data_IF_284445070546
#
_entry.id   IF_284445070546
#
_cell.length_a   1.000
_cell.length_b   1.000
_cell.length_c   1.000
_cell.angle_alpha   90.00
_cell.angle_beta   90.00
_cell.angle_gamma   90.00
#
_symmetry.space_group_name_H-M   'P 1'
#
loop_
_entity.id
_entity.type
_entity.pdbx_description
1 polymer ?
#
# COMPACT_ATOMS: atom_id res chain seq x y z
N UNK A 1 -27.12 -8.20 -31.66
CA UNK A 1 -26.96 -7.82 -30.49
C UNK A 1 -25.89 -7.68 -29.89
N UNK A 2 -25.32 -6.02 -29.31
CA UNK A 2 -24.45 -6.10 -29.21
C UNK A 2 -24.44 -6.16 -26.90
N UNK A 3 -23.78 -7.20 -26.47
CA UNK A 3 -23.60 -7.54 -25.47
C UNK A 3 -22.77 -6.59 -24.82
N UNK A 4 -23.61 -6.04 -23.95
CA UNK A 4 -23.07 -4.23 -22.75
C UNK A 4 -22.54 -5.42 -21.86
N UNK A 5 -21.80 -5.72 -21.37
CA UNK A 5 -21.01 -6.23 -20.45
C UNK A 5 -20.67 -5.43 -19.10
N UNK A 6 -21.74 -5.23 -18.95
CA UNK A 6 -22.01 -4.76 -17.24
C UNK A 6 -20.70 -4.76 -16.77
N UNK A 7 -19.88 -3.95 -16.67
CA UNK A 7 -18.37 -4.28 -15.39
C UNK A 7 -18.89 -3.60 -14.12
N UNK A 8 -18.57 -4.95 -13.71
CA UNK A 8 -19.24 -4.36 -11.90
C UNK A 8 -18.04 -3.51 -11.95
N UNK A 9 -18.15 -2.43 -11.16
CA UNK A 9 -17.26 -1.16 -10.32
C UNK A 9 -16.53 -2.01 -9.54
N UNK A 10 -16.65 -3.61 -8.79
CA UNK A 10 -16.14 -3.68 -7.56
C UNK A 10 -16.10 -5.36 -8.37
N UNK A 11 -15.02 -6.18 -8.08
CA UNK A 11 -15.12 -7.69 -8.11
C UNK A 11 -16.23 -8.22 -7.49
N UNK A 12 -16.71 -9.56 -8.00
CA UNK A 12 -17.69 -10.59 -6.98
C UNK A 12 -17.11 -10.46 -5.67
N UNK A 13 -18.76 -10.92 -4.74
CA UNK A 13 -17.91 -11.09 -3.18
C UNK A 13 -17.59 -12.39 -2.90
N UNK A 14 -16.40 -11.80 -2.32
CA UNK A 14 -15.79 -13.38 -1.60
C UNK A 14 -14.28 -13.02 -0.96
N UNK A 15 -13.36 -13.49 -0.66
CA UNK A 15 -12.30 -13.03 0.13
C UNK A 15 -11.51 -13.32 -1.05
N UNK A 16 -10.60 -13.03 -1.18
CA UNK A 16 -9.34 -12.49 -2.07
C UNK A 16 -7.90 -12.60 -1.28
N UNK A 17 -7.02 -13.36 -1.90
CA UNK A 17 -5.88 -13.47 -1.25
C UNK A 17 -4.87 -12.57 -2.23
N UNK A 18 -4.01 -11.95 -1.45
CA UNK A 18 -3.14 -10.97 -2.26
C UNK A 18 -2.10 -11.76 -2.72
N UNK A 19 -1.97 -11.50 -3.94
CA UNK A 19 -0.49 -12.58 -4.83
C UNK A 19 0.89 -11.64 -4.40
N UNK A 20 1.84 -12.02 -3.69
CA UNK A 20 3.37 -11.66 -3.52
C UNK A 20 3.74 -11.00 -4.83
N UNK A 21 3.88 -12.13 -5.59
CA UNK A 21 4.51 -12.09 -6.69
C UNK A 21 4.41 -11.24 -7.43
N UNK A 22 3.26 -10.39 -7.60
CA UNK A 22 2.37 -9.70 -8.88
C UNK A 22 1.73 -8.60 -7.42
N UNK A 23 2.13 -8.28 -6.30
CA UNK A 23 2.31 -7.20 -6.05
C UNK A 23 3.14 -6.21 -5.37
N UNK A 24 2.82 -4.95 -5.79
CA UNK A 24 4.04 -3.65 -5.57
C UNK A 24 4.13 -2.71 -4.07
N UNK A 25 4.10 -2.91 -3.32
CA UNK A 25 4.13 -2.14 -2.09
C UNK A 25 5.08 -0.87 -2.61
N UNK A 26 5.11 -0.08 -2.81
CA UNK A 26 6.47 1.19 -3.37
C UNK A 26 5.70 2.46 -2.60
N UNK A 27 6.97 3.82 -2.52
CA UNK A 27 6.50 4.47 -1.81
C UNK A 27 7.77 5.78 -2.66
N UNK A 28 7.37 6.95 -2.62
CA UNK A 28 7.92 8.30 -3.08
C UNK A 28 8.45 9.13 -1.77
N UNK A 29 9.56 9.32 -1.78
CA UNK A 29 10.20 10.31 -0.79
C UNK A 29 10.58 11.71 -1.37
N UNK A 30 10.55 12.64 -1.10
CA UNK A 30 11.60 13.86 -1.87
C UNK A 30 12.70 14.07 -1.27
N UNK A 31 13.79 14.52 -2.24
CA UNK A 31 15.30 14.22 -1.57
C UNK A 31 15.33 15.44 -1.68
N UNK A 32 16.24 16.55 -0.82
CA UNK A 32 16.89 17.94 -0.97
C UNK A 32 15.93 18.67 -2.08
N UNK A 33 16.37 19.72 -2.99
CA UNK A 33 15.86 20.35 -3.85
C UNK A 33 14.57 20.28 -3.99
N UNK A 34 14.09 18.51 -4.15
CA UNK A 34 13.00 17.93 -4.62
C UNK A 34 13.34 17.09 -5.74
N UNK A 35 14.01 15.69 -5.73
CA UNK A 35 14.55 14.62 -6.38
C UNK A 35 13.54 13.48 -5.82
N UNK A 36 12.86 12.81 -6.48
CA UNK A 36 12.02 12.03 -5.92
C UNK A 36 13.40 10.93 -6.06
N UNK A 37 13.02 10.02 -4.40
CA UNK A 37 13.77 8.61 -4.11
C UNK A 37 12.29 8.11 -4.27
N UNK A 38 12.60 6.71 -4.85
CA UNK A 38 11.48 5.19 -4.96
C UNK A 38 11.82 4.34 -4.13
N UNK A 39 11.29 3.75 -3.34
CA UNK A 39 11.32 2.62 -2.67
C UNK A 39 10.16 1.48 -2.63
N UNK A 40 10.27 0.35 -2.39
CA UNK A 40 9.67 -0.35 -2.15
C UNK A 40 9.78 -1.12 -0.98
N UNK A 41 8.33 -2.36 -0.38
CA UNK A 41 9.21 -3.48 0.30
C UNK A 41 8.24 -4.90 -0.87
N UNK A 42 9.34 -5.73 -0.84
CA UNK A 42 9.34 -6.80 -0.96
C UNK A 42 8.63 -8.32 -0.70
N UNK A 43 8.50 -7.95 1.03
CA UNK A 43 7.65 -9.33 1.36
C UNK A 43 6.59 -8.59 2.00
N UNK A 44 5.21 -8.91 1.40
CA UNK A 44 4.20 -8.84 1.66
C UNK A 44 3.56 -9.87 1.46
N UNK A 45 2.23 -9.86 2.56
CA UNK A 45 0.96 -11.10 2.93
C UNK A 45 -0.05 -10.20 3.26
N UNK A 46 -1.22 -10.61 2.88
CA UNK A 46 -2.65 -10.36 2.76
C UNK A 46 -3.07 -10.52 2.14
N UNK A 47 -4.64 -10.19 2.72
CA UNK A 47 -6.30 -10.69 2.13
C UNK A 47 -7.55 -9.51 2.10
N UNK A 48 -8.03 -9.64 1.41
CA UNK A 48 -9.58 -8.70 1.47
C UNK A 48 -10.76 -9.21 1.37
N UNK A 49 -11.77 -9.06 2.16
CA UNK A 49 -12.76 -9.69 1.52
C UNK A 49 -13.76 -8.22 0.73
N UNK A 50 -14.73 -8.47 -0.51
CA UNK A 50 -15.37 -7.81 -1.00
C UNK A 50 -16.63 -8.15 -0.05
N UNK A 51 -17.55 -7.41 0.30
CA UNK A 51 -18.98 -7.55 0.51
C UNK A 51 -19.87 -7.52 0.03
N UNK A 52 -21.06 -7.41 -0.38
CA UNK A 52 -22.46 -7.16 -1.02
C UNK A 52 -22.59 -5.67 -0.38
N UNK A 53 -22.35 -5.11 0.92
CA UNK A 53 -22.36 -3.71 1.16
C UNK A 53 -20.74 -3.37 0.91
N UNK A 54 -19.93 -2.93 0.42
CA UNK A 54 -18.96 -2.02 0.21
C UNK A 54 -18.09 -1.34 1.22
N UNK A 55 -19.49 -0.74 2.21
CA UNK A 55 -19.05 -0.53 3.31
C UNK A 55 -18.75 -1.43 4.28
N UNK A 56 -18.65 -2.71 4.06
CA UNK A 56 -18.46 -3.53 4.87
C UNK A 56 -17.27 -4.68 4.57
N UNK A 57 -16.82 -4.29 3.20
CA UNK A 57 -15.64 -4.82 3.04
C UNK A 57 -14.18 -4.26 3.88
N UNK A 58 -13.67 -5.87 3.82
CA UNK A 58 -12.41 -5.48 4.99
C UNK A 58 -11.22 -5.65 4.55
N UNK A 59 -9.95 -5.36 4.78
CA UNK A 59 -8.71 -5.73 4.17
C UNK A 59 -7.76 -5.90 5.42
N UNK A 60 -6.99 -7.14 5.33
CA UNK A 60 -5.48 -7.39 5.96
C UNK A 60 -4.46 -7.60 5.25
N UNK A 61 -3.50 -6.49 5.27
CA UNK A 61 -2.31 -6.91 4.88
C UNK A 61 -0.96 -6.68 6.08
N UNK A 62 -0.09 -7.21 5.80
CA UNK A 62 1.22 -7.12 6.56
C UNK A 62 2.56 -6.81 5.11
N UNK A 63 3.42 -6.14 5.79
CA UNK A 63 4.59 -6.03 4.98
C UNK A 63 5.89 -5.85 6.29
N UNK A 64 7.11 -7.19 5.72
CA UNK A 64 7.73 -6.98 6.77
C UNK A 64 8.98 -6.13 5.89
N UNK A 65 9.17 -5.20 7.17
CA UNK A 65 9.74 -3.54 7.33
C UNK A 65 11.23 -3.53 7.19
N UNK A 66 11.74 -5.09 7.15
CA UNK A 66 13.17 -5.40 6.79
C UNK A 66 13.41 -5.76 5.47
N UNK A 67 12.31 -6.04 4.74
CA UNK A 67 12.08 -6.13 3.32
C UNK A 67 12.76 -4.84 1.92
N UNK A 68 12.25 -3.74 3.06
CA UNK A 68 12.35 -2.54 2.35
C UNK A 68 13.82 -1.98 1.65
N UNK A 69 13.59 -1.76 0.15
CA UNK A 69 14.95 -1.95 -1.28
C UNK A 69 14.59 -0.16 -1.63
N UNK A 70 15.40 0.35 -2.12
CA UNK A 70 15.68 1.53 -2.59
C UNK A 70 16.76 1.71 -3.78
N UNK A 71 17.32 0.23 -3.90
CA UNK A 71 18.56 -0.17 -5.03
C UNK A 71 19.71 0.96 -4.78
N UNK A 72 20.03 1.03 -3.10
CA UNK A 72 21.39 1.59 -2.61
C UNK A 72 21.60 1.29 -0.92
N UNK A 73 22.51 0.23 -1.11
CA UNK A 73 22.14 -0.85 -0.08
C UNK A 73 22.46 0.20 1.69
N UNK A 74 23.57 1.07 1.39
CA UNK A 74 24.09 1.72 2.73
C UNK A 74 22.71 2.69 3.13
N UNK A 75 21.69 3.50 2.02
CA UNK A 75 20.53 3.88 2.83
C UNK A 75 19.28 2.89 3.38
N UNK A 76 19.62 1.21 2.51
CA UNK A 76 18.53 0.34 3.53
C UNK A 76 18.60 0.13 4.44
N UNK A 77 20.03 -0.01 4.95
CA UNK A 77 20.52 -0.39 5.57
C UNK A 77 19.86 0.67 7.06
N UNK A 78 20.40 1.90 6.99
CA UNK A 78 19.82 2.81 7.20
C UNK A 78 18.22 3.03 7.71
N UNK A 79 17.27 3.10 6.65
CA UNK A 79 16.09 2.89 7.12
C UNK A 79 15.86 1.55 7.80
N UNK A 80 16.67 0.62 8.16
CA UNK A 80 16.00 -0.19 8.82
C UNK A 80 16.56 -0.03 10.50
N UNK A 81 17.63 1.05 10.28
CA UNK A 81 17.37 1.83 12.06
C UNK A 81 16.24 2.37 12.58
N UNK A 82 16.88 2.90 14.05
CA UNK A 82 15.99 3.60 14.91
C UNK A 82 15.99 4.92 14.21
N UNK A 83 16.59 5.22 13.63
CA UNK A 83 16.74 6.43 13.00
C UNK A 83 15.17 6.60 11.48
N UNK A 84 15.09 5.56 11.43
CA UNK A 84 14.00 5.49 10.41
C UNK A 84 12.68 4.62 10.93
N UNK A 85 12.90 3.11 10.33
CA UNK A 85 12.18 2.05 10.81
C UNK A 85 12.09 0.98 11.72
N UNK A 86 12.80 1.56 12.78
CA UNK A 86 13.57 0.78 14.00
C UNK A 86 12.93 -0.66 13.60
N UNK A 87 13.14 -1.68 12.91
CA UNK A 87 13.16 -2.82 12.65
C UNK A 87 13.16 -3.77 13.51
N UNK A 88 14.70 -4.06 14.28
CA UNK A 88 14.95 -4.46 15.56
C UNK A 88 13.29 -4.89 16.37
N UNK A 89 12.90 -3.95 16.51
CA UNK A 89 11.51 -3.08 17.71
C UNK A 89 9.89 -3.37 16.95
N UNK A 90 10.23 -2.92 15.29
CA UNK A 90 8.89 -3.14 14.42
C UNK A 90 9.38 -3.65 13.33
N UNK A 91 9.30 -4.77 13.47
CA UNK A 91 9.59 -5.91 12.15
C UNK A 91 8.46 -5.70 11.68
N UNK A 92 7.16 -5.59 11.57
CA UNK A 92 6.04 -5.45 10.74
C UNK A 92 5.53 -4.27 10.34
N UNK A 93 4.80 -3.55 9.33
CA UNK A 93 3.59 -2.79 8.79
C UNK A 93 2.87 -3.10 8.82
N UNK A 94 1.56 -2.73 9.40
CA UNK A 94 0.25 -3.22 9.04
C UNK A 94 -0.54 -2.59 8.51
N UNK A 95 -1.58 -2.89 7.24
CA UNK A 95 -2.51 -1.83 6.80
C UNK A 95 -3.98 -3.15 7.17
N UNK A 96 -4.96 -1.99 7.76
CA UNK A 96 -5.92 -3.00 7.92
C UNK A 96 -7.47 -1.82 7.62
N UNK A 97 -8.47 -2.18 6.35
CA UNK A 97 -8.84 -1.51 5.68
C UNK A 97 -10.51 -1.56 6.54
N UNK A 98 -11.42 -1.05 6.45
CA UNK A 98 -12.68 -0.60 7.09
C UNK A 98 -13.45 -0.11 6.08
N UNK A 99 -13.65 -1.10 5.19
CA UNK A 99 -14.86 -0.46 4.07
C UNK A 99 -14.39 0.90 3.32
N UNK A 100 -15.53 0.13 2.09
CA UNK A 100 -15.11 1.39 0.81
C UNK A 100 -16.40 1.87 0.56
N UNK A 101 -15.71 3.17 0.29
CA UNK A 101 -16.64 4.55 -0.28
C UNK A 101 -16.57 4.74 -1.70
N UNK A 102 -17.77 4.68 -2.59
CA UNK A 102 -17.57 5.18 -3.73
C UNK A 102 -17.39 6.60 -3.86
N UNK A 103 -16.63 6.74 -4.98
CA UNK A 103 -16.51 7.92 -5.91
C UNK A 103 -17.26 8.14 -7.05
N UNK A 104 -16.62 7.02 -7.88
CA UNK A 104 -17.19 6.92 -9.12
C UNK A 104 -17.97 5.86 -9.59
N UNK A 105 -17.27 5.75 -10.73
CA UNK A 105 -17.04 3.95 -11.45
C UNK A 105 -16.68 2.93 -11.04
N UNK A 106 -15.14 3.12 -11.15
CA UNK A 106 -14.00 2.61 -11.05
C UNK A 106 -13.36 3.06 -9.90
N UNK A 107 -13.46 4.34 -9.48
CA UNK A 107 -12.90 5.01 -8.14
C UNK A 107 -13.38 4.67 -7.08
N UNK A 108 -12.54 4.38 -5.79
CA UNK A 108 -13.28 4.45 -4.06
C UNK A 108 -12.47 4.62 -3.10
N UNK A 109 -12.34 4.70 -2.59
CA UNK A 109 -11.91 5.89 -1.36
C UNK A 109 -11.97 4.08 -0.05
N UNK A 110 -10.57 3.60 0.59
CA UNK A 110 -10.69 2.58 1.50
C UNK A 110 -10.13 3.48 2.60
N UNK A 111 -10.99 3.32 3.86
CA UNK A 111 -10.42 3.93 4.78
C UNK A 111 -9.41 2.97 5.80
N UNK A 112 -8.41 3.14 5.97
CA UNK A 112 -7.28 2.40 6.67
C UNK A 112 -6.91 2.80 8.08
N UNK A 113 -6.87 1.72 8.92
CA UNK A 113 -5.45 1.68 10.22
C UNK A 113 -4.25 1.45 9.32
N UNK A 114 -3.41 2.38 8.88
CA UNK A 114 -1.99 2.40 9.11
C UNK A 114 -1.10 2.29 10.11
N UNK A 115 -0.15 0.94 10.03
CA UNK A 115 0.49 0.88 11.59
C UNK A 115 2.20 1.05 10.97
N UNK A 116 2.66 1.73 10.93
CA UNK A 116 4.60 2.28 11.04
C UNK A 116 5.08 2.33 12.10
N UNK A 117 6.30 1.62 12.51
CA UNK A 117 6.95 2.08 13.70
C UNK A 117 6.33 1.92 14.94
N UNK A 118 5.15 0.82 15.13
CA UNK A 118 4.68 0.80 15.99
C UNK A 118 3.09 1.86 16.12
N UNK A 119 3.00 2.89 15.50
CA UNK A 119 2.36 4.04 15.40
C UNK A 119 0.72 3.60 14.75
N UNK A 120 -0.13 3.60 14.86
CA UNK A 120 -1.73 3.48 14.41
C UNK A 120 -1.97 5.05 13.73
N UNK A 121 -2.08 5.09 12.50
CA UNK A 121 -3.07 6.17 12.36
C UNK A 121 -4.21 5.53 11.34
N UNK A 122 -5.72 6.65 11.23
CA UNK A 122 -6.39 6.27 9.93
C UNK A 122 -5.89 7.04 8.99
N UNK A 123 -5.73 6.36 7.67
CA UNK A 123 -5.31 7.02 6.69
C UNK A 123 -6.05 6.29 5.38
N UNK A 124 -6.48 7.38 4.48
CA UNK A 124 -7.72 6.86 3.42
C UNK A 124 -6.79 6.72 2.73
N UNK A 125 -6.82 5.52 1.60
CA UNK A 125 -6.57 5.26 0.48
C UNK A 125 -7.56 5.52 -0.56
N UNK A 126 -6.71 6.29 -1.73
CA UNK A 126 -7.59 6.71 -2.84
C UNK A 126 -7.05 5.18 -3.89
N UNK A 127 -8.59 4.37 -3.79
CA UNK A 127 -8.08 3.24 -4.77
C UNK A 127 -9.06 2.91 -5.82
N UNK A 128 -8.21 2.56 -6.97
CA UNK A 128 -8.91 1.94 -8.44
C UNK A 128 -9.08 0.55 -8.47
N UNK A 129 -10.23 -0.01 -8.84
CA UNK A 129 -10.62 -1.52 -9.62
C UNK A 129 -9.87 -1.33 -11.14
N UNK A 130 -8.96 -1.42 -11.19
CA UNK A 130 -8.46 -2.23 -12.44
C UNK A 130 -9.29 -2.91 -13.72
N UNK A 131 -9.74 -3.97 -12.56
CA UNK A 131 -10.42 -5.22 -13.83
C UNK A 131 -10.38 -6.60 -13.02
N UNK A 132 -10.95 -7.92 -13.56
CA UNK A 132 -10.67 -9.14 -13.34
C UNK A 132 -10.44 -9.86 -14.93
N UNK A 133 -10.07 -10.92 -14.34
CA UNK A 133 -9.28 -12.03 -15.33
C UNK A 133 -9.18 -13.33 -14.98
N UNK A 134 -9.09 -14.35 -15.67
CA UNK A 134 -8.63 -15.39 -15.94
C UNK A 134 -7.09 -15.61 -15.36
N UNK A 135 -6.86 -16.37 -14.37
CA UNK A 135 -5.78 -16.50 -13.97
C UNK A 135 -4.78 -17.96 -14.84
N UNK A 136 -4.11 -17.70 -14.57
CA UNK A 136 -3.06 -18.56 -15.21
C UNK A 136 -2.43 -20.60 -15.06
N UNK A 137 -3.30 -20.21 -13.38
CA UNK A 137 -3.98 -21.38 -13.14
C UNK A 137 -5.74 -21.78 -13.11
N UNK A 138 -5.96 -22.79 -13.77
CA UNK A 138 -7.22 -22.91 -14.36
C UNK A 138 -8.07 -23.00 -13.51
N UNK A 139 -8.99 -22.49 -13.80
CA UNK A 139 -10.57 -22.18 -12.34
C UNK A 139 -10.23 -21.22 -11.51
N UNK A 140 -9.09 -20.20 -11.91
CA UNK A 140 -9.29 -19.04 -10.60
C UNK A 140 -9.73 -17.57 -11.30
N UNK A 141 -9.97 -16.87 -10.92
CA UNK A 141 -10.00 -15.65 -11.05
C UNK A 141 -9.15 -14.43 -10.49
N UNK A 142 -8.36 -13.92 -10.86
CA UNK A 142 -7.59 -12.80 -10.14
C UNK A 142 -8.27 -11.64 -10.52
N UNK A 143 -7.84 -10.54 -9.84
CA UNK A 143 -8.53 -9.05 -9.81
C UNK A 143 -7.49 -8.22 -9.53
N UNK A 144 -7.31 -7.09 -9.54
CA UNK A 144 -6.07 -6.26 -9.95
C UNK A 144 -6.57 -4.96 -9.52
N UNK A 145 -5.86 -3.84 -9.08
CA UNK A 145 -6.02 -2.72 -7.81
C UNK A 145 -4.92 -2.06 -8.16
N UNK A 146 -4.98 -0.75 -7.97
CA UNK A 146 -4.07 0.43 -7.55
C UNK A 146 -4.72 1.05 -6.34
N UNK A 147 -3.56 1.95 -5.43
CA UNK A 147 -3.79 2.27 -4.31
C UNK A 147 -2.76 3.28 -4.38
N UNK A 148 -3.52 4.36 -3.74
CA UNK A 148 -2.63 6.09 -3.11
C UNK A 148 -2.44 6.36 -1.87
N UNK A 149 -1.63 7.10 -1.18
CA UNK A 149 -2.20 7.28 0.00
C UNK A 149 -0.75 8.70 0.00
N UNK A 150 -1.04 9.93 0.74
CA UNK A 150 0.30 10.55 1.38
C UNK A 150 -0.32 10.81 2.53
N UNK A 151 1.28 10.63 3.47
CA UNK A 151 1.21 10.54 4.53
C UNK A 151 2.08 11.55 4.96
N UNK A 152 2.31 12.01 5.83
CA UNK A 152 3.51 12.78 6.58
C UNK A 152 4.27 11.89 7.63
N UNK A 153 5.37 11.39 7.15
CA UNK A 153 6.12 10.23 8.12
C UNK A 153 6.54 10.68 9.71
N UNK A 154 6.12 11.80 10.26
CA UNK A 154 6.46 12.26 10.91
C UNK A 154 5.16 12.09 12.52
N UNK A 155 4.06 11.54 11.73
CA UNK A 155 2.94 11.78 12.04
C UNK A 155 3.47 9.86 12.80
N UNK A 156 4.09 8.94 11.70
CA UNK A 156 4.35 7.63 12.36
C UNK A 156 5.81 7.56 13.53
N UNK A 157 6.46 8.64 14.20
CA UNK A 157 7.55 8.53 14.79
C UNK A 157 8.57 8.32 13.45
N UNK A 158 9.01 8.90 12.62
CA UNK A 158 9.90 8.80 11.53
C UNK A 158 10.25 10.44 11.07
N UNK A 159 10.93 10.96 12.13
CA UNK A 159 11.10 11.93 12.02
C UNK A 159 12.87 12.56 11.85
N UNK A 160 13.91 11.28 11.59
CA UNK A 160 15.02 11.86 11.45
C UNK A 160 15.40 12.84 10.30
N UNK A 161 16.10 13.67 10.38
CA UNK A 161 16.60 14.14 9.19
C UNK A 161 17.83 14.84 9.91
N UNK A 162 18.86 15.69 8.08
CA UNK A 162 20.07 16.30 8.35
C UNK A 162 19.13 17.77 7.99
N UNK A 163 19.70 18.54 8.91
CA UNK A 163 19.85 20.18 8.52
C UNK A 163 21.30 20.36 7.74
N UNK A 164 20.96 21.22 6.48
CA UNK A 164 22.31 21.57 5.72
C UNK A 164 22.11 23.26 6.23
N UNK A 165 23.64 23.67 6.30
CA UNK A 165 24.06 24.97 6.45
C UNK A 165 23.26 26.11 6.18
N UNK A 166 22.18 26.14 5.04
CA UNK A 166 21.31 26.93 4.76
C UNK A 166 19.84 26.11 5.44
N UNK A 167 20.09 25.63 6.21
CA UNK A 167 18.82 25.48 6.77
C UNK A 167 17.79 24.67 6.27
N UNK A 168 17.93 24.00 5.20
CA UNK A 168 17.22 23.00 4.32
C UNK A 168 17.44 21.60 4.76
N UNK A 169 16.43 20.91 4.45
CA UNK A 169 16.41 19.26 5.04
C UNK A 169 16.35 18.04 4.33
N UNK A 170 17.43 17.02 4.25
CA UNK A 170 17.84 16.47 3.58
C UNK A 170 16.49 15.73 2.74
N UNK A 171 15.47 14.95 3.77
CA UNK A 171 14.60 14.29 3.74
C UNK A 171 13.28 14.75 3.74
N UNK A 172 12.69 14.71 2.83
CA UNK A 172 10.95 15.51 2.95
C UNK A 172 10.41 14.48 3.78
N UNK A 173 8.94 15.66 4.47
CA UNK A 173 7.81 14.46 5.43
C UNK A 173 7.02 13.92 4.63
N UNK A 174 6.48 14.81 3.90
CA UNK A 174 5.60 13.57 2.77
C UNK A 174 5.67 12.76 1.78
N UNK A 175 5.70 11.47 2.73
CA UNK A 175 5.90 10.61 1.54
C UNK A 175 4.62 9.64 1.24
N UNK A 176 4.36 9.52 -0.69
CA UNK A 176 3.62 9.26 -1.33
C UNK A 176 3.78 7.78 -1.14
N UNK A 177 2.30 6.70 -0.41
CA UNK A 177 2.43 5.31 -0.85
C UNK A 177 1.89 4.81 -2.37
N UNK A 178 2.12 4.26 -2.96
CA UNK A 178 1.91 3.70 -4.15
C UNK A 178 1.90 1.76 -4.35
N UNK A 179 0.37 1.24 -4.24
CA UNK A 179 0.16 -0.01 -4.33
C UNK A 179 -0.17 -0.64 -5.20
N UNK A 180 0.56 -1.42 -6.31
CA UNK A 180 -0.24 -2.61 -7.19
C UNK A 180 -0.22 -4.01 -7.07
N UNK A 181 -1.64 -4.31 -7.38
CA UNK A 181 -2.04 -5.63 -6.49
C UNK A 181 -2.80 -6.16 -7.30
N UNK A 182 -2.52 -7.89 -7.25
CA UNK A 182 -3.47 -8.51 -8.12
C UNK A 182 -3.59 -9.78 -6.75
N UNK A 183 -4.77 -10.05 -6.48
CA UNK A 183 -5.14 -11.18 -5.87
C UNK A 183 -5.79 -11.79 -6.47
N UNK A 184 -6.05 -13.44 -6.03
CA UNK A 184 -7.16 -14.37 -6.37
C UNK A 184 -8.24 -14.84 -5.29
N UNK A 185 -9.31 -14.98 -6.32
CA UNK A 185 -10.72 -15.43 -5.03
C UNK A 185 -10.36 -16.99 -4.25
N UNK A 186 -10.46 -16.72 -2.95
CA UNK A 186 -10.08 -17.94 -2.60
C UNK A 186 -11.06 -18.76 -2.55
N UNK A 187 -10.81 -20.23 -2.51
CA UNK A 187 -11.70 -21.47 -3.11
C UNK A 187 -12.33 -21.60 -1.87
#
# INVERSE_FOLDING_TARGET
MTTTTSTSSLPKVGTYTIDPAHTDVGFVARHLVGTKVRGRFTDVEGSFTVAEKPEESTLQATVQAASIFTGQVQRDEHLRTNDFLDVPNHPTLTLVGKGLRRVDETNWVISTDLTIRGVTKSVDFDLEFLGEGASMQEGKTVVAFSATATIDRRDFGVSFNHSLLDGSVVVGNKVVIEIETEAALAA
#
